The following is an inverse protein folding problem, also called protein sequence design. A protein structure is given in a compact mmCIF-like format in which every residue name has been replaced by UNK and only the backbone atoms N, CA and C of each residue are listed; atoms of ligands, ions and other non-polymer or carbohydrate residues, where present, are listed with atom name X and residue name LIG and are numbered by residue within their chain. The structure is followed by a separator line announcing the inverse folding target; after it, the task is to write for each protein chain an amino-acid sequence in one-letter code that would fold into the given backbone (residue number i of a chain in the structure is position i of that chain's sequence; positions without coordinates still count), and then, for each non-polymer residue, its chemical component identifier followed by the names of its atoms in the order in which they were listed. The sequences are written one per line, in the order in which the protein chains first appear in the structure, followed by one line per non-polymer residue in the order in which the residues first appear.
data_IF_542269133010
#
_entry.id   IF_542269133010
#
_cell.length_a   1.000
_cell.length_b   1.000
_cell.length_c   1.000
_cell.angle_alpha   90.00
_cell.angle_beta   90.00
_cell.angle_gamma   90.00
#
_symmetry.space_group_name_H-M   'P 1'
#
loop_
_entity.id
_entity.type
_entity.pdbx_description
1 polymer ?
#
# COMPACT_ATOMS: atom_id res chain seq x y z
N UNK A 1 -20.89 39.11 -23.39
CA UNK A 1 -20.30 37.88 -23.07
C UNK A 1 -20.24 38.32 -21.52
N UNK A 2 -20.75 37.99 -20.52
CA UNK A 2 -20.26 38.73 -19.24
C UNK A 2 -19.50 37.56 -18.31
N UNK A 3 -17.94 38.46 -17.86
CA UNK A 3 -17.16 37.18 -17.48
C UNK A 3 -17.59 36.18 -16.30
N UNK A 4 -18.73 36.41 -16.33
CA UNK A 4 -19.87 35.18 -15.18
C UNK A 4 -20.41 34.15 -16.02
N UNK A 5 -21.11 34.41 -17.30
CA UNK A 5 -21.06 33.39 -18.29
C UNK A 5 -19.99 32.59 -18.95
N UNK A 6 -18.72 33.10 -18.53
CA UNK A 6 -17.64 32.43 -19.37
C UNK A 6 -16.94 32.04 -17.96
N UNK A 7 -17.06 32.03 -16.80
CA UNK A 7 -16.44 31.41 -15.32
C UNK A 7 -17.83 30.45 -15.74
N UNK A 8 -19.11 30.26 -15.32
CA UNK A 8 -19.60 29.00 -15.53
C UNK A 8 -19.74 28.08 -16.51
N UNK A 9 -19.17 28.61 -17.95
CA UNK A 9 -18.96 27.25 -18.80
C UNK A 9 -17.29 26.60 -18.81
N UNK A 10 -16.42 27.48 -18.39
CA UNK A 10 -15.47 26.30 -17.88
C UNK A 10 -15.26 25.70 -16.35
N UNK A 11 -16.41 25.73 -15.63
CA UNK A 11 -16.79 25.09 -14.99
C UNK A 11 -17.43 23.82 -15.35
N UNK A 12 -18.34 23.95 -15.98
CA UNK A 12 -19.27 23.12 -16.44
C UNK A 12 -18.11 21.89 -17.59
N UNK A 13 -17.73 22.57 -18.09
CA UNK A 13 -16.54 22.17 -19.41
C UNK A 13 -15.21 20.76 -18.51
N UNK A 14 -15.11 21.73 -17.06
CA UNK A 14 -14.41 20.39 -16.35
C UNK A 14 -15.13 19.69 -15.51
N UNK A 15 -16.55 19.79 -15.39
CA UNK A 15 -17.14 18.74 -15.02
C UNK A 15 -17.80 17.99 -15.19
N UNK A 16 -18.00 18.17 -16.80
CA UNK A 16 -18.62 17.03 -17.71
C UNK A 16 -17.06 16.15 -18.36
N UNK A 17 -16.24 16.59 -17.93
CA UNK A 17 -15.10 16.27 -18.89
C UNK A 17 -14.09 15.02 -17.82
N UNK A 18 -14.50 15.36 -16.57
CA UNK A 18 -13.82 14.26 -15.31
C UNK A 18 -15.07 14.34 -14.68
N UNK A 19 -16.16 13.54 -15.18
CA UNK A 19 -17.56 13.39 -14.50
C UNK A 19 -16.80 12.05 -13.43
N UNK A 20 -16.29 11.25 -14.04
CA UNK A 20 -16.10 9.66 -13.60
C UNK A 20 -15.08 10.18 -12.21
N UNK A 21 -14.17 11.38 -12.12
CA UNK A 21 -12.88 11.35 -11.65
C UNK A 21 -13.09 12.50 -10.60
N UNK A 22 -13.96 13.62 -10.64
CA UNK A 22 -14.47 14.92 -9.86
C UNK A 22 -15.71 15.14 -9.85
N UNK A 23 -15.68 15.62 -8.23
CA UNK A 23 -16.99 16.02 -8.10
C UNK A 23 -16.69 17.66 -7.84
N UNK A 24 -17.71 18.93 -8.16
CA UNK A 24 -17.16 19.79 -8.12
C UNK A 24 -18.13 19.95 -6.58
N UNK A 25 -17.56 20.40 -5.62
CA UNK A 25 -18.63 20.41 -4.38
C UNK A 25 -19.10 21.67 -4.48
N UNK A 26 -18.74 23.03 -4.71
CA UNK A 26 -18.19 24.74 -4.53
C UNK A 26 -17.52 25.50 -5.49
N UNK A 27 -18.24 26.51 -6.20
CA UNK A 27 -17.33 27.67 -6.88
C UNK A 27 -17.26 29.02 -6.54
N UNK A 28 -16.34 29.72 -6.37
CA UNK A 28 -16.90 31.05 -6.36
C UNK A 28 -15.24 31.84 -6.01
N UNK A 29 -15.70 33.02 -6.06
CA UNK A 29 -14.64 34.01 -6.10
C UNK A 29 -13.40 34.09 -5.17
N UNK A 30 -12.42 33.62 -5.37
CA UNK A 30 -11.09 33.45 -4.85
C UNK A 30 -11.15 34.44 -3.30
N UNK A 31 -11.79 35.61 -3.26
CA UNK A 31 -11.46 36.34 -1.90
C UNK A 31 -12.74 36.12 -0.84
N UNK A 32 -13.54 34.99 -1.36
CA UNK A 32 -14.24 34.05 -0.37
C UNK A 32 -13.84 33.43 -0.54
N UNK A 33 -12.54 32.14 -0.66
CA UNK A 33 -12.08 31.08 0.33
C UNK A 33 -11.91 30.83 1.81
N UNK A 34 -12.42 31.70 2.39
CA UNK A 34 -12.86 31.14 4.08
C UNK A 34 -13.96 30.38 4.15
N UNK A 35 -14.82 30.67 3.10
CA UNK A 35 -16.58 29.87 2.73
C UNK A 35 -16.27 28.86 2.31
N UNK A 36 -14.65 28.38 1.95
CA UNK A 36 -15.02 27.21 1.11
C UNK A 36 -15.53 25.56 2.15
N UNK A 37 -16.23 25.24 1.28
CA UNK A 37 -16.60 23.84 2.12
C UNK A 37 -15.45 22.98 3.27
N UNK A 38 -16.17 22.14 4.08
CA UNK A 38 -15.08 21.31 4.51
C UNK A 38 -15.27 20.01 3.84
N UNK A 39 -13.80 19.56 3.87
CA UNK A 39 -13.75 17.74 3.03
C UNK A 39 -13.50 17.81 1.91
N UNK A 40 -12.89 19.00 1.08
CA UNK A 40 -12.28 19.00 -0.30
C UNK A 40 -11.38 18.18 -0.74
N UNK A 41 -10.81 17.33 -1.36
CA UNK A 41 -9.46 16.90 -1.75
C UNK A 41 -8.85 17.78 -2.27
N UNK A 42 -8.74 19.17 -2.75
CA UNK A 42 -8.08 20.13 -3.57
C UNK A 42 -8.71 20.99 -4.06
N UNK A 43 -8.32 22.08 -4.37
CA UNK A 43 -8.97 23.20 -5.30
C UNK A 43 -8.11 23.38 -6.86
N UNK A 44 -8.90 24.09 -7.49
CA UNK A 44 -8.63 24.46 -8.59
C UNK A 44 -9.13 26.40 -8.91
N UNK A 45 -7.98 26.75 -9.23
CA UNK A 45 -7.95 27.96 -9.15
C UNK A 45 -7.15 28.60 -10.66
N UNK A 46 -7.26 29.61 -11.00
CA UNK A 46 -6.54 30.64 -11.83
C UNK A 46 -6.38 31.84 -11.09
N UNK A 47 -6.04 32.13 -10.03
CA UNK A 47 -5.87 32.89 -9.09
C UNK A 47 -4.24 32.97 -8.43
N UNK A 48 -2.92 33.09 -9.15
CA UNK A 48 -1.63 32.62 -8.51
C UNK A 48 -1.18 32.69 -7.25
N UNK A 49 -2.34 33.80 -6.89
CA UNK A 49 -1.83 34.27 -5.49
C UNK A 49 -2.16 33.43 -4.30
N UNK A 50 -3.42 32.86 -4.83
CA UNK A 50 -3.79 31.87 -3.30
C UNK A 50 -2.98 30.89 -3.10
N UNK A 51 -3.09 30.85 -0.72
CA UNK A 51 -2.55 29.69 -0.89
C UNK A 51 -3.11 29.26 0.17
N UNK A 52 -2.81 28.13 0.66
CA UNK A 52 -3.16 26.81 1.66
C UNK A 52 -2.50 26.05 1.67
N UNK A 53 -2.18 25.98 3.15
CA UNK A 53 -1.09 24.93 3.54
C UNK A 53 -1.49 23.57 3.81
N UNK A 54 -3.03 23.08 4.11
CA UNK A 54 -3.69 22.24 4.33
C UNK A 54 -4.26 21.39 3.17
N UNK A 55 -4.76 22.21 2.01
CA UNK A 55 -5.49 21.45 0.69
C UNK A 55 -4.66 21.58 -0.09
N UNK A 56 -4.13 20.65 -1.50
CA UNK A 56 -3.68 21.05 -2.28
C UNK A 56 -4.18 21.56 -3.69
N UNK A 57 -3.48 22.69 -4.04
CA UNK A 57 -3.93 23.75 -5.17
C UNK A 57 -3.19 23.59 -6.19
N UNK A 58 -4.42 23.03 -7.65
CA UNK A 58 -3.71 23.20 -8.74
C UNK A 58 -4.12 24.44 -9.73
N UNK A 59 -2.99 25.20 -9.94
CA UNK A 59 -3.26 26.41 -10.68
C UNK A 59 -3.27 26.01 -12.01
N UNK A 60 -4.62 26.88 -12.88
CA UNK A 60 -4.69 26.74 -14.06
C UNK A 60 -4.92 28.10 -14.80
N UNK A 61 -4.66 27.87 -16.42
CA UNK A 61 -4.67 29.72 -17.36
C UNK A 61 -6.03 30.00 -16.73
N UNK A 62 -6.34 31.51 -16.86
CA UNK A 62 -7.46 32.16 -17.07
C UNK A 62 -8.54 31.75 -18.53
N UNK A 63 -7.78 30.95 -19.02
CA UNK A 63 -8.39 30.33 -20.93
C UNK A 63 -8.30 29.14 -20.42
N UNK A 64 -9.11 28.21 -20.34
CA UNK A 64 -9.14 26.88 -20.44
C UNK A 64 -8.40 26.64 -21.57
N UNK A 65 -7.36 25.84 -21.75
CA UNK A 65 -6.83 25.18 -23.32
C UNK A 65 -6.66 23.34 -23.15
N UNK A 66 -6.38 22.34 -23.91
CA UNK A 66 -6.43 20.85 -23.51
C UNK A 66 -5.28 20.92 -22.86
N UNK A 67 -4.35 22.00 -22.63
CA UNK A 67 -2.86 21.78 -21.57
C UNK A 67 -3.65 21.88 -20.50
N UNK A 68 -4.12 22.60 -20.03
CA UNK A 68 -5.14 22.77 -18.65
C UNK A 68 -5.89 21.21 -18.16
N UNK A 69 -6.61 20.46 -19.23
CA UNK A 69 -7.55 19.34 -18.97
C UNK A 69 -6.46 18.47 -18.45
N UNK A 70 -4.96 18.35 -19.59
CA UNK A 70 -3.78 17.08 -19.08
C UNK A 70 -3.27 17.25 -17.86
N UNK A 71 -3.49 18.91 -17.57
CA UNK A 71 -2.90 19.21 -16.20
C UNK A 71 -3.76 18.44 -15.04
N UNK A 72 -4.87 19.00 -15.11
CA UNK A 72 -6.02 18.42 -14.16
C UNK A 72 -6.02 16.70 -14.06
N UNK A 73 -6.08 16.03 -15.42
CA UNK A 73 -5.92 14.89 -15.22
C UNK A 73 -4.72 14.06 -14.29
N UNK A 74 -3.50 14.68 -14.58
CA UNK A 74 -2.58 14.01 -13.94
C UNK A 74 -2.61 14.30 -12.84
N UNK A 75 -2.83 15.55 -12.36
CA UNK A 75 -3.22 16.17 -10.73
C UNK A 75 -4.28 15.57 -10.06
N UNK A 76 -5.13 14.82 -10.66
CA UNK A 76 -6.33 13.63 -10.13
C UNK A 76 -5.47 12.76 -9.69
N UNK A 77 -4.54 12.05 -11.11
CA UNK A 77 -4.22 10.67 -10.69
C UNK A 77 -2.79 10.52 -9.86
N UNK A 78 -2.39 12.10 -9.77
CA UNK A 78 -1.30 12.08 -8.43
C UNK A 78 -1.96 12.17 -6.74
N UNK A 79 -3.32 12.72 -6.79
CA UNK A 79 -3.89 12.59 -5.87
C UNK A 79 -4.49 11.00 -5.57
N UNK A 80 -5.05 10.44 -6.19
CA UNK A 80 -5.22 9.25 -6.48
C UNK A 80 -4.75 8.43 -5.69
N UNK A 81 -2.99 8.44 -6.66
CA UNK A 81 -2.29 7.58 -6.04
C UNK A 81 -1.92 7.51 -4.66
N UNK A 82 -1.41 8.70 -3.99
CA UNK A 82 -0.98 9.24 -2.91
C UNK A 82 -2.14 8.56 -1.79
N UNK A 83 -3.42 8.97 -2.34
CA UNK A 83 -4.41 8.60 -1.19
C UNK A 83 -4.33 6.54 -1.30
N UNK A 84 -4.41 6.01 -2.71
CA UNK A 84 -4.18 4.47 -2.71
C UNK A 84 -2.93 4.48 -1.43
N UNK A 85 -2.12 4.56 -1.81
CA UNK A 85 -0.43 4.47 -1.32
C UNK A 85 -0.89 4.74 0.39
N UNK A 86 -1.30 6.02 0.71
CA UNK A 86 -2.16 6.30 2.45
C UNK A 86 -2.47 5.04 2.64
N UNK A 87 -3.65 4.27 2.18
CA UNK A 87 -4.85 3.55 2.29
C UNK A 87 -4.24 2.29 2.77
N UNK A 88 -3.55 1.89 1.51
CA UNK A 88 -2.73 0.68 1.51
C UNK A 88 -1.24 0.50 3.08
N UNK A 89 -0.82 1.91 3.33
CA UNK A 89 -0.12 1.73 4.42
C UNK A 89 -0.91 1.79 6.10
N UNK A 90 -2.03 2.58 5.90
CA UNK A 90 -2.45 2.24 7.29
C UNK A 90 -3.29 0.46 7.34
N UNK A 91 -3.33 0.49 6.08
CA UNK A 91 -4.40 -1.03 6.13
C UNK A 91 -2.99 -2.39 5.90
N UNK A 92 -1.68 -1.96 5.66
CA UNK A 92 -0.91 -2.77 5.53
C UNK A 92 -0.71 -3.00 7.41
N UNK A 93 -0.31 -1.57 8.04
CA UNK A 93 -0.37 -1.51 9.55
C UNK A 93 -1.12 -2.31 10.55
N UNK A 94 -2.12 -2.88 9.69
CA UNK A 94 -3.28 -3.42 10.61
C UNK A 94 -2.98 -4.87 10.23
N UNK A 95 -2.66 -5.64 9.38
CA UNK A 95 -2.10 -6.64 8.95
C UNK A 95 -0.54 -7.09 9.66
N UNK A 96 0.49 -6.17 9.49
CA UNK A 96 1.67 -5.74 10.39
C UNK A 96 2.13 -5.73 11.99
N UNK A 97 2.27 -6.70 12.45
CA UNK A 97 2.63 -6.59 13.94
C UNK A 97 4.12 -6.50 13.91
N UNK A 98 4.26 -5.42 14.49
CA UNK A 98 5.82 -4.89 14.64
C UNK A 98 6.56 -6.37 15.88
N UNK A 99 5.53 -6.58 17.03
CA UNK A 99 6.10 -7.25 17.55
C UNK A 99 6.70 -8.55 17.01
N UNK A 100 6.26 -9.02 15.69
CA UNK A 100 6.95 -10.19 14.76
C UNK A 100 7.37 -9.80 13.61
N UNK A 101 8.10 -9.16 13.59
CA UNK A 101 9.42 -8.46 13.15
C UNK A 101 11.20 -9.48 13.35
N UNK A 102 11.40 -9.84 12.58
CA UNK A 102 12.30 -10.87 12.61
C UNK A 102 13.57 -10.49 12.25
N UNK A 103 14.95 -9.77 12.43
CA UNK A 103 15.84 -9.34 12.02
C UNK A 103 17.48 -9.97 12.11
N UNK A 104 18.10 -10.73 11.34
CA UNK A 104 19.57 -11.68 11.35
C UNK A 104 19.18 -12.71 12.53
N UNK A 105 18.19 -13.32 12.42
CA UNK A 105 17.84 -14.39 13.85
C UNK A 105 18.87 -15.67 13.04
N UNK A 106 19.12 -16.30 14.43
CA UNK A 106 20.22 -17.50 14.50
C UNK A 106 19.52 -18.54 14.42
N UNK A 107 18.82 -18.82 13.46
CA UNK A 107 17.79 -20.28 13.34
C UNK A 107 18.16 -20.49 12.21
N UNK A 108 18.53 -22.02 11.93
CA UNK A 108 18.99 -23.34 10.86
C UNK A 108 17.56 -24.02 10.84
N UNK A 109 17.66 -24.03 9.34
CA UNK A 109 16.00 -24.80 8.52
C UNK A 109 14.57 -23.77 8.62
N UNK A 110 14.22 -24.24 7.59
CA UNK A 110 12.93 -23.65 7.66
C UNK A 110 11.70 -24.10 8.51
N UNK A 111 11.61 -24.95 8.63
CA UNK A 111 10.94 -25.60 9.85
C UNK A 111 11.43 -25.07 11.57
N UNK A 112 12.29 -24.73 11.20
CA UNK A 112 12.52 -23.79 12.85
C UNK A 112 12.14 -22.54 13.14
N UNK A 113 12.21 -22.10 11.24
CA UNK A 113 11.79 -20.60 11.45
C UNK A 113 10.15 -20.48 11.35
N UNK A 114 9.26 -21.69 10.92
CA UNK A 114 8.29 -21.34 10.57
C UNK A 114 7.21 -21.80 11.95
N UNK A 115 8.04 -22.68 13.27
CA UNK A 115 7.52 -22.99 14.45
C UNK A 115 7.74 -21.98 15.06
N UNK A 116 9.01 -21.09 14.80
CA UNK A 116 9.20 -19.58 15.87
C UNK A 116 7.82 -18.73 15.57
N UNK A 117 7.72 -18.42 14.19
CA UNK A 117 6.83 -17.28 14.02
C UNK A 117 5.61 -17.69 14.03
N UNK A 118 5.10 -18.74 13.50
CA UNK A 118 4.04 -19.16 13.88
C UNK A 118 3.49 -19.36 15.38
N UNK A 119 4.09 -19.45 16.69
CA UNK A 119 4.53 -19.61 18.32
C UNK A 119 4.28 -18.56 18.66
N UNK A 120 4.88 -17.42 17.87
CA UNK A 120 4.83 -16.25 18.36
C UNK A 120 3.49 -15.48 18.11
N UNK A 121 2.93 -15.74 16.73
CA UNK A 121 1.25 -15.42 16.39
C UNK A 121 0.52 -16.02 17.32
N UNK A 122 0.52 -16.95 17.65
CA UNK A 122 -0.05 -17.95 18.74
C UNK A 122 -0.10 -17.09 19.95
N UNK A 123 0.99 -17.14 20.67
CA UNK A 123 1.03 -16.43 22.04
C UNK A 123 1.00 -15.04 21.66
N UNK A 124 0.99 -14.24 20.80
CA UNK A 124 -0.40 -12.97 20.64
C UNK A 124 -1.84 -12.91 20.56
N UNK A 125 -1.92 -14.52 19.96
CA UNK A 125 -3.38 -14.44 19.86
C UNK A 125 -4.06 -13.89 18.38
N UNK A 126 -3.23 -14.35 17.82
CA UNK A 126 -3.21 -14.11 16.40
C UNK A 126 -3.82 -15.11 15.80
N UNK A 127 -4.05 -16.33 15.94
CA UNK A 127 -4.07 -17.59 15.24
C UNK A 127 -4.68 -18.61 16.35
N UNK A 128 -4.91 -19.87 16.16
CA UNK A 128 -5.76 -20.78 16.81
C UNK A 128 -4.37 -21.88 16.47
N UNK A 129 -4.89 -22.74 17.41
CA UNK A 129 -3.15 -23.71 17.72
C UNK A 129 -3.35 -25.07 16.81
N UNK A 130 -4.41 -24.75 15.50
CA UNK A 130 -4.11 -26.01 14.27
C UNK A 130 -3.45 -24.98 13.20
N UNK A 131 -3.06 -23.47 13.61
CA UNK A 131 -2.14 -22.70 12.31
C UNK A 131 -1.42 -23.26 12.19
N UNK A 132 -0.25 -23.29 13.14
CA UNK A 132 1.04 -23.50 12.97
C UNK A 132 1.02 -25.28 11.99
N UNK A 133 0.34 -26.39 12.20
CA UNK A 133 -0.08 -27.42 11.36
C UNK A 133 -0.41 -27.01 10.01
N UNK A 134 -1.46 -26.40 9.59
CA UNK A 134 -1.70 -25.67 8.44
C UNK A 134 -0.72 -25.18 7.61
N UNK A 135 -0.27 -24.58 8.22
CA UNK A 135 1.06 -23.60 7.51
C UNK A 135 2.06 -24.73 7.08
N UNK A 136 1.91 -25.92 7.74
CA UNK A 136 3.19 -27.11 7.44
C UNK A 136 2.68 -27.92 6.40
N UNK A 137 1.48 -28.41 6.60
CA UNK A 137 0.42 -29.10 5.29
C UNK A 137 0.44 -28.47 4.20
N UNK A 138 0.32 -26.90 4.12
CA UNK A 138 0.64 -26.11 2.95
C UNK A 138 2.07 -25.92 2.29
N UNK A 139 2.91 -25.83 2.95
CA UNK A 139 4.62 -26.08 2.63
C UNK A 139 4.99 -27.12 2.01
N UNK A 140 4.34 -28.77 2.60
CA UNK A 140 4.91 -29.53 2.11
C UNK A 140 4.00 -30.15 0.58
N UNK A 141 2.93 -29.58 0.59
CA UNK A 141 2.23 -29.81 -0.92
C UNK A 141 3.36 -29.29 -1.75
N UNK A 142 3.91 -27.99 -1.70
CA UNK A 142 4.84 -27.59 -2.39
C UNK A 142 5.63 -26.28 -1.92
N UNK A 143 6.89 -26.40 -1.57
CA UNK A 143 7.66 -25.30 -1.27
C UNK A 143 7.21 -23.67 -1.44
N UNK A 144 7.27 -22.89 -0.64
CA UNK A 144 6.65 -21.40 -0.62
C UNK A 144 7.55 -20.43 -0.86
N UNK A 145 8.46 -21.13 -1.13
CA UNK A 145 10.15 -20.61 -1.61
C UNK A 145 9.85 -20.17 -2.65
N UNK A 146 10.13 -18.86 -3.09
CA UNK A 146 10.58 -18.41 -4.59
C UNK A 146 12.07 -18.11 -5.05
N UNK A 147 12.33 -18.34 -6.67
CA UNK A 147 14.10 -18.09 -6.74
C UNK A 147 14.53 -16.39 -6.14
N UNK A 148 13.27 -15.57 -6.30
CA UNK A 148 13.72 -14.23 -5.96
C UNK A 148 14.37 -14.29 -4.15
N UNK A 149 14.58 -15.39 -3.86
CA UNK A 149 15.39 -15.47 -2.34
C UNK A 149 14.02 -14.83 -1.38
N UNK A 150 12.94 -15.51 -1.20
CA UNK A 150 11.97 -15.03 -0.70
C UNK A 150 11.11 -16.40 -0.29
N UNK A 151 10.74 -16.50 0.89
CA UNK A 151 9.49 -17.65 1.17
C UNK A 151 8.34 -16.80 1.84
N UNK A 152 7.18 -17.08 1.24
CA UNK A 152 5.39 -16.80 2.09
C UNK A 152 5.08 -18.10 2.71
N UNK A 153 5.38 -18.65 3.47
CA UNK A 153 4.52 -19.37 4.45
C UNK A 153 3.00 -19.18 4.54
N UNK A 154 1.64 -20.03 4.70
CA UNK A 154 0.68 -19.39 4.99
C UNK A 154 -0.16 -20.83 5.02
N UNK A 155 -1.64 -20.73 6.00
CA UNK A 155 -2.19 -21.46 6.00
C UNK A 155 -2.88 -21.76 4.65
N UNK A 156 -3.64 -22.89 4.36
CA UNK A 156 -4.60 -23.51 3.73
C UNK A 156 -6.36 -23.22 3.46
N UNK A 157 -6.15 -22.55 4.72
CA UNK A 157 -7.64 -21.91 5.03
C UNK A 157 -7.41 -20.21 5.56
N UNK A 158 -8.56 -19.81 5.67
CA UNK A 158 -8.51 -18.08 6.02
C UNK A 158 -9.45 -18.56 7.10
N UNK A 159 -8.39 -18.74 8.70
CA UNK A 159 -9.53 -19.35 10.07
C UNK A 159 -8.64 -18.58 11.10
N UNK A 160 -7.49 -17.77 10.81
CA UNK A 160 -6.76 -17.11 11.68
C UNK A 160 -8.17 -16.41 12.91
N UNK A 161 -7.93 -15.60 13.72
CA UNK A 161 -8.61 -14.73 14.62
C UNK A 161 -8.36 -13.31 14.30
N UNK A 162 -7.38 -12.84 13.91
CA UNK A 162 -6.99 -11.80 13.28
C UNK A 162 -6.30 -11.89 12.18
N UNK A 163 -5.88 -11.53 11.04
CA UNK A 163 -5.40 -11.33 9.77
C UNK A 163 -3.82 -10.85 10.42
N UNK A 164 -3.01 -11.54 9.80
CA UNK A 164 -1.22 -10.75 10.15
C UNK A 164 -0.41 -11.45 9.13
N UNK A 165 0.69 -10.75 9.03
CA UNK A 165 2.12 -11.02 8.56
C UNK A 165 3.28 -10.86 9.46
N UNK A 166 3.63 -11.90 9.55
CA UNK A 166 5.38 -11.72 10.23
C UNK A 166 6.32 -11.84 9.54
N UNK A 167 7.59 -11.19 9.27
CA UNK A 167 8.23 -10.71 9.00
C UNK A 167 9.89 -11.25 9.46
N UNK A 168 10.33 -11.73 8.53
CA UNK A 168 12.20 -12.06 8.80
C UNK A 168 12.83 -11.68 7.74
N UNK A 169 13.71 -10.57 8.46
CA UNK A 169 14.71 -10.28 7.00
C UNK A 169 16.28 -10.93 7.52
N UNK A 170 17.28 -11.47 7.31
CA UNK A 170 18.26 -12.50 7.30
C UNK A 170 19.28 -11.56 6.31
N UNK A 171 20.32 -10.83 6.69
CA UNK A 171 21.63 -10.96 5.70
C UNK A 171 22.28 -11.77 4.86
N UNK A 172 22.40 -12.96 5.72
CA UNK A 172 22.73 -14.24 5.08
C UNK A 172 21.57 -15.20 5.22
N UNK A 173 21.42 -16.10 3.77
CA UNK A 173 20.51 -16.57 3.51
C UNK A 173 20.09 -18.21 4.03
N UNK A 174 19.08 -18.37 4.56
CA UNK A 174 18.70 -19.28 5.31
C UNK A 174 18.12 -20.69 4.31
N UNK A 175 18.58 -22.02 4.47
CA UNK A 175 17.75 -23.04 3.72
C UNK A 175 16.59 -23.01 4.00
N UNK A 176 15.82 -23.54 2.29
CA UNK A 176 14.36 -23.48 2.40
C UNK A 176 14.71 -24.61 1.55
N UNK A 177 14.19 -25.95 1.67
CA UNK A 177 14.47 -26.87 1.53
C UNK A 177 16.11 -26.98 -0.05
N UNK A 178 15.42 -26.74 -1.05
CA UNK A 178 16.30 -26.70 -2.45
C UNK A 178 16.72 -25.09 -2.37
N UNK A 179 15.88 -24.50 -2.02
CA UNK A 179 16.09 -23.06 -2.08
C UNK A 179 16.85 -22.14 -1.09
N UNK A 180 17.39 -20.80 -1.25
CA UNK A 180 17.62 -20.28 -0.40
C UNK A 180 16.98 -18.99 -0.35
N UNK A 181 16.65 -18.29 1.12
CA UNK A 181 15.74 -16.96 1.11
C UNK A 181 16.69 -16.58 2.35
N UNK A 182 16.45 -15.05 1.82
CA UNK A 182 16.80 -13.79 2.86
C UNK A 182 15.42 -13.17 3.53
N UNK A 183 14.52 -13.71 3.17
CA UNK A 183 12.86 -13.21 3.36
C UNK A 183 12.21 -13.94 3.82
N UNK A 184 11.23 -14.20 4.71
CA UNK A 184 10.17 -14.68 4.99
C UNK A 184 9.18 -13.83 5.36
N UNK A 185 8.07 -13.49 4.86
CA UNK A 185 6.71 -13.41 4.95
C UNK A 185 5.59 -14.41 5.60
N UNK A 186 5.29 -15.12 6.81
CA UNK A 186 4.48 -15.63 6.89
C UNK A 186 2.99 -14.97 7.21
N UNK A 187 1.97 -15.28 6.81
CA UNK A 187 1.03 -14.80 6.41
C UNK A 187 -0.33 -15.72 7.13
N UNK A 188 -1.07 -15.27 8.17
CA UNK A 188 -2.30 -15.85 8.31
C UNK A 188 -3.65 -15.04 7.87
N UNK A 189 -4.72 -15.82 7.70
CA UNK A 189 -5.80 -14.69 7.18
C UNK A 189 -7.52 -14.92 7.86
N UNK A 190 -7.57 -13.82 8.51
CA UNK A 190 -9.42 -13.86 8.72
C UNK A 190 -10.21 -13.95 7.69
N UNK A 191 -10.97 -15.01 8.17
CA UNK A 191 -12.27 -15.02 7.18
C UNK A 191 -13.04 -13.48 7.11
N UNK A 192 -13.14 -13.08 5.86
CA UNK A 192 -13.68 -12.18 5.10
C UNK A 192 -12.18 -11.17 4.75
N UNK A 193 -11.41 -11.48 4.96
CA UNK A 193 -9.66 -10.84 4.25
C UNK A 193 -8.89 -11.37 3.02
N UNK A 194 -9.59 -12.32 2.59
CA UNK A 194 -9.08 -12.68 1.48
C UNK A 194 -8.97 -12.40 0.29
N UNK A 195 -9.88 -11.41 -0.08
CA UNK A 195 -9.59 -10.49 -1.45
C UNK A 195 -8.34 -9.50 -0.69
N UNK A 196 -7.98 -8.99 0.49
CA UNK A 196 -7.29 -8.09 1.31
C UNK A 196 -5.63 -8.82 0.58
N UNK A 197 -5.51 -10.59 1.32
CA UNK A 197 -4.75 -11.22 1.04
C UNK A 197 -4.31 -10.80 -0.24
N UNK A 198 -4.71 -11.63 -1.04
CA UNK A 198 -4.91 -11.72 -2.76
C UNK A 198 -4.27 -10.48 -2.90
N UNK A 199 -5.01 -9.47 -2.95
CA UNK A 199 -3.63 -8.21 -3.39
C UNK A 199 -2.67 -8.18 -2.84
N UNK A 200 -2.30 -8.10 -1.38
CA UNK A 200 -0.97 -8.45 -0.92
C UNK A 200 -0.01 -9.27 -1.79
N UNK A 201 -0.34 -10.39 -1.71
CA UNK A 201 0.44 -11.78 -2.46
C UNK A 201 0.94 -11.17 -4.49
N UNK A 202 -0.44 -10.77 -4.59
CA UNK A 202 -0.20 -10.61 -6.32
C UNK A 202 0.93 -9.26 -6.08
N UNK A 203 0.83 -8.21 -5.41
CA UNK A 203 1.96 -7.34 -5.59
C UNK A 203 3.23 -7.66 -4.89
N UNK A 204 3.29 -8.51 -3.78
CA UNK A 204 4.20 -8.70 -2.86
C UNK A 204 4.97 -9.63 -4.13
N UNK A 205 4.74 -10.26 -4.92
CA UNK A 205 6.07 -11.61 -5.42
C UNK A 205 6.17 -10.60 -6.39
N UNK A 206 5.48 -10.36 -7.36
CA UNK A 206 6.02 -9.15 -8.45
C UNK A 206 7.50 -8.39 -8.23
N UNK A 207 6.87 -7.55 -6.90
CA UNK A 207 8.00 -6.93 -6.27
C UNK A 207 9.44 -7.02 -5.94
N UNK A 208 8.92 -8.53 -4.97
CA UNK A 208 10.31 -9.54 -4.98
C UNK A 208 11.25 -10.21 -6.31
N UNK A 209 10.33 -9.93 -7.31
CA UNK A 209 10.84 -10.80 -8.20
C UNK A 209 12.42 -9.67 -9.29
N UNK A 210 12.24 -8.30 -8.64
CA UNK A 210 13.49 -7.38 -9.28
C UNK A 210 14.54 -7.59 -8.02
N UNK A 211 15.85 -8.23 -8.17
CA UNK A 211 17.00 -7.95 -7.37
C UNK A 211 16.99 -6.88 -7.09
N UNK A 212 16.31 -5.99 -7.63
CA UNK A 212 17.01 -4.52 -6.91
C UNK A 212 16.43 -4.55 -5.77
N UNK A 213 15.14 -4.51 -5.08
CA UNK A 213 14.08 -4.87 -4.55
C UNK A 213 14.59 -5.54 -3.36
N UNK A 214 14.74 -6.55 -3.60
CA UNK A 214 15.61 -7.37 -2.44
C UNK A 214 16.52 -6.95 -1.96
N UNK A 215 17.72 -6.33 -2.29
CA UNK A 215 18.64 -5.55 -2.30
C UNK A 215 18.34 -4.46 -1.19
N UNK A 216 17.46 -3.55 -1.18
CA UNK A 216 16.95 -2.73 -0.77
C UNK A 216 16.09 -2.89 0.63
N UNK A 217 15.22 -4.24 0.02
CA UNK A 217 14.60 -4.83 1.54
C UNK A 217 16.16 -5.00 2.88
N UNK A 218 17.23 -5.81 2.30
CA UNK A 218 18.14 -6.09 3.19
C UNK A 218 18.72 -5.32 4.12
N UNK A 219 18.37 -4.30 3.58
CA UNK A 219 19.02 -2.83 4.32
C UNK A 219 18.13 -2.36 5.71
N UNK A 220 17.19 -2.66 5.40
CA UNK A 220 15.98 -2.49 6.20
C UNK A 220 16.24 -3.21 7.59
N UNK A 221 16.13 -2.45 8.86
CA UNK A 221 16.43 -2.56 9.97
C UNK A 221 15.21 -2.23 10.98
N UNK A 222 14.18 -1.90 10.72
CA UNK A 222 13.20 -1.98 11.21
C UNK A 222 11.63 -1.64 10.59
N UNK A 223 10.97 -2.23 11.26
CA UNK A 223 9.62 -2.96 11.11
C UNK A 223 9.02 -1.40 10.80
N UNK A 224 8.99 -0.09 11.01
CA UNK A 224 7.92 1.20 10.26
C UNK A 224 9.33 1.52 8.91
N UNK A 225 10.13 1.09 8.78
CA UNK A 225 10.95 0.77 7.31
C UNK A 225 10.71 0.02 6.50
N UNK A 226 10.20 -0.91 6.92
CA UNK A 226 9.43 -1.87 5.85
C UNK A 226 8.52 -2.03 5.64
N UNK A 227 7.71 -0.91 5.86
CA UNK A 227 5.99 -0.28 5.91
C UNK A 227 6.09 0.47 4.56
N UNK A 228 7.11 1.26 5.29
CA UNK A 228 7.29 2.42 4.42
C UNK A 228 7.61 2.03 3.05
N UNK A 229 8.98 1.27 2.67
CA UNK A 229 9.52 0.89 1.66
C UNK A 229 8.54 0.02 1.00
N UNK A 230 8.33 -0.95 1.69
CA UNK A 230 6.98 -1.64 0.66
C UNK A 230 5.80 -0.86 0.10
N UNK A 231 5.20 0.19 0.95
CA UNK A 231 4.10 1.18 0.11
C UNK A 231 5.15 2.19 -0.62
N UNK A 232 5.94 2.50 -0.63
CA UNK A 232 6.53 3.30 -1.58
C UNK A 232 6.69 2.52 -2.88
N UNK A 233 7.02 0.99 -2.92
CA UNK A 233 7.75 1.01 -4.25
C UNK A 233 5.99 0.05 -4.84
N UNK A 234 5.41 -0.30 -4.30
CA UNK A 234 3.96 -0.61 -4.59
C UNK A 234 3.10 0.16 -5.01
N UNK A 235 2.92 1.65 -5.30
CA UNK A 235 2.56 2.69 -5.41
C UNK A 235 3.54 3.25 -6.51
N UNK A 236 4.66 4.09 -6.12
CA UNK A 236 5.49 4.28 -6.72
C UNK A 236 5.34 3.88 -8.30
N UNK A 237 4.65 4.03 -9.20
CA UNK A 237 5.18 3.64 -10.68
C UNK A 237 5.09 4.88 -11.34
#
# INVERSE_FOLDING_TARGET
MNYYDYFTKQIDEIARKFEDSLHIVASFNAKFIEQMPHNVDFIITNYPFLKNEDIPIMYIDEILSPRNFDEIHRFIETLRTRKRKQNFKESLKHFLSEKLFYRNIQIEGYENIINMMTDDAQKLGLCHSEFKKEVFDREQLSSTAYDSSIAIPHSLYSNCKNSFMAIMINDEQVYWDDHKVNIVLLIGVKTGDENFFKTIVDNIIPFFSENSNILKCLSINTYDDFVEKLSNELFDE
#
